data_IF_630455293327
#
_entry.id   IF_630455293327
#
_cell.length_a   1.000
_cell.length_b   1.000
_cell.length_c   1.000
_cell.angle_alpha   90.00
_cell.angle_beta   90.00
_cell.angle_gamma   90.00
#
_symmetry.space_group_name_H-M   'P 1'
#
loop_
_entity.id
_entity.type
_entity.pdbx_description
1 polymer ?
#
# COMPACT_ATOMS: atom_id res chain seq x y z
N UNK A 1 14.41 -4.30 13.61
CA UNK A 1 14.49 -5.14 12.68
C UNK A 1 12.87 -5.46 12.37
N UNK A 2 12.57 -6.19 11.09
CA UNK A 2 11.13 -6.17 11.16
C UNK A 2 10.68 -7.70 11.46
N UNK A 3 9.96 -8.33 11.45
CA UNK A 3 9.94 -9.83 11.13
C UNK A 3 9.31 -9.98 10.43
N UNK A 4 10.08 -11.53 9.79
CA UNK A 4 10.03 -11.88 8.49
C UNK A 4 8.77 -11.96 7.64
N UNK A 5 7.81 -12.15 8.43
CA UNK A 5 6.16 -12.23 7.67
C UNK A 5 5.52 -10.98 7.35
N UNK A 6 5.77 -10.03 8.35
CA UNK A 6 5.62 -8.36 8.00
C UNK A 6 6.56 -8.01 6.99
N UNK A 7 7.80 -7.89 6.55
CA UNK A 7 8.74 -7.84 5.71
C UNK A 7 8.41 -8.33 4.20
N UNK A 8 7.93 -9.41 4.43
CA UNK A 8 7.54 -9.91 2.54
C UNK A 8 6.58 -9.82 2.58
N UNK A 9 5.55 -9.65 3.41
CA UNK A 9 3.92 -9.47 3.07
C UNK A 9 4.28 -7.62 2.34
N UNK A 10 4.77 -6.28 2.99
CA UNK A 10 5.28 -5.31 2.99
C UNK A 10 6.19 -4.91 1.61
N UNK A 11 6.33 -5.88 1.27
CA UNK A 11 7.36 -5.18 0.18
C UNK A 11 6.97 -5.53 -0.77
N UNK A 12 5.94 -6.47 -1.26
CA UNK A 12 5.12 -6.31 -2.77
C UNK A 12 3.87 -5.03 -2.71
N UNK A 13 3.39 -4.97 -1.27
CA UNK A 13 2.20 -3.81 -1.06
C UNK A 13 3.03 -2.30 -1.41
N UNK A 14 4.78 -2.01 -0.67
CA UNK A 14 4.96 -0.84 -1.37
C UNK A 14 5.67 -1.07 -2.52
N UNK A 15 5.44 -2.09 -3.37
CA UNK A 15 6.08 -1.91 -5.17
C UNK A 15 4.60 -1.41 -5.43
N UNK A 16 3.33 -2.57 -4.87
CA UNK A 16 1.92 -1.78 -5.73
C UNK A 16 1.60 0.03 -5.62
N UNK A 17 1.84 0.23 -4.15
CA UNK A 17 1.81 1.44 -3.72
C UNK A 17 2.58 2.68 -4.47
N UNK A 18 4.02 2.17 -4.89
CA UNK A 18 4.99 3.22 -5.14
C UNK A 18 4.78 3.42 -6.66
N UNK A 19 4.18 2.14 -7.78
CA UNK A 19 3.84 2.29 -9.03
C UNK A 19 2.70 2.56 -8.99
N UNK A 20 1.42 3.48 -8.26
CA UNK A 20 0.05 3.86 -8.26
C UNK A 20 -0.67 2.38 -9.27
N UNK A 21 -0.21 1.34 -8.94
CA UNK A 21 -1.14 0.05 -10.00
C UNK A 21 -2.57 0.44 -9.78
N UNK A 22 -2.93 0.21 -10.49
CA UNK A 22 -4.64 0.32 -10.66
C UNK A 22 -5.09 -0.69 -11.95
N UNK A 23 -5.46 -1.47 -11.97
CA UNK A 23 -6.63 -2.53 -12.71
C UNK A 23 -7.35 -1.95 -13.31
N UNK A 24 -8.11 -2.69 -14.79
CA UNK A 24 -8.84 -1.80 -15.12
C UNK A 24 -9.94 -1.71 -14.85
N UNK A 25 -10.54 -0.52 -15.46
CA UNK A 25 -12.23 -0.11 -15.12
C UNK A 25 -13.13 -1.27 -15.25
N UNK A 26 -13.98 -1.91 -14.82
CA UNK A 26 -14.80 -2.90 -15.64
C UNK A 26 -16.30 -2.30 -15.21
N UNK A 27 -17.41 -3.39 -15.78
CA UNK A 27 -18.98 -2.52 -15.16
C UNK A 27 -18.89 -3.50 -13.83
N UNK A 28 -18.11 -4.76 -13.28
CA UNK A 28 -18.44 -5.29 -12.03
C UNK A 28 -17.45 -4.19 -10.92
N UNK A 29 -16.43 -3.70 -11.47
CA UNK A 29 -15.26 -2.38 -10.65
C UNK A 29 -16.56 -1.36 -10.32
N UNK A 30 -17.53 -1.10 -11.38
CA UNK A 30 -18.55 0.24 -11.03
C UNK A 30 -19.95 -0.05 -10.27
N UNK A 31 -20.25 -1.46 -10.12
CA UNK A 31 -21.03 -2.36 -9.56
C UNK A 31 -20.74 -2.40 -8.22
N UNK A 32 -19.51 -2.38 -7.93
CA UNK A 32 -18.39 -3.03 -6.53
C UNK A 32 -18.59 -1.56 -5.66
N UNK A 33 -18.12 -0.40 -6.43
CA UNK A 33 -18.30 0.61 -5.96
C UNK A 33 -19.79 1.48 -5.59
N UNK A 34 -20.67 1.04 -6.01
CA UNK A 34 -22.07 1.45 -5.71
C UNK A 34 -22.41 0.63 -3.87
N UNK A 35 -22.11 -1.01 -4.20
CA UNK A 35 -22.37 -1.92 -3.04
C UNK A 35 -21.55 -1.87 -2.15
N UNK A 36 -19.88 -1.25 -2.18
CA UNK A 36 -19.39 -1.90 -0.90
C UNK A 36 -18.97 -0.73 -0.19
N UNK A 37 -19.98 0.61 -0.31
CA UNK A 37 -19.46 2.35 0.31
C UNK A 37 -21.21 2.28 0.77
N UNK A 38 -21.15 3.21 1.64
CA UNK A 38 -22.65 3.69 2.19
C UNK A 38 -23.17 5.02 1.69
N UNK A 39 -22.15 5.82 0.92
CA UNK A 39 -21.92 6.97 0.29
C UNK A 39 -21.48 7.32 -1.19
N UNK A 40 -21.74 7.53 -1.71
CA UNK A 40 -21.84 7.91 -3.28
C UNK A 40 -20.05 8.23 -3.77
N UNK A 41 -19.56 7.00 -3.95
CA UNK A 41 -18.10 6.73 -4.39
C UNK A 41 -16.90 8.09 -4.68
N UNK A 42 -18.08 9.04 -5.62
CA UNK A 42 -17.10 10.05 -6.22
C UNK A 42 -17.29 11.48 -4.98
N UNK A 43 -18.35 11.25 -3.64
CA UNK A 43 -18.16 11.91 -2.64
C UNK A 43 -17.43 11.32 -1.62
N UNK A 44 -16.63 10.34 -1.52
CA UNK A 44 -15.41 10.13 -0.70
C UNK A 44 -13.91 10.84 -0.63
N UNK A 45 -14.45 11.44 0.23
CA UNK A 45 -12.94 11.85 0.66
C UNK A 45 -11.96 10.81 1.02
N UNK A 46 -11.19 10.21 0.45
CA UNK A 46 -10.19 9.72 0.83
C UNK A 46 -8.65 9.60 1.55
N UNK A 47 -8.90 11.21 1.86
CA UNK A 47 -7.43 11.73 2.49
C UNK A 47 -8.49 11.49 3.87
N UNK A 48 -9.75 11.72 4.06
CA UNK A 48 -9.53 11.47 5.76
C UNK A 48 -10.72 10.18 6.21
N UNK A 49 -9.79 9.46 5.29
CA UNK A 49 -10.50 7.96 5.50
C UNK A 49 -9.72 7.26 5.77
N UNK A 50 -7.94 7.57 5.45
CA UNK A 50 -6.96 6.80 5.77
C UNK A 50 -6.94 6.46 7.65
N UNK A 51 -7.19 6.98 8.37
CA UNK A 51 -7.12 6.22 9.76
C UNK A 51 -8.43 5.88 10.34
N UNK A 52 -9.64 5.54 9.30
CA UNK A 52 -11.03 4.81 9.39
C UNK A 52 -10.38 3.36 10.09
N UNK A 53 -11.18 2.99 10.69
CA UNK A 53 -11.11 1.63 11.25
C UNK A 53 -12.31 1.37 11.90
N UNK A 54 -13.10 0.33 12.09
CA UNK A 54 -14.28 -0.11 12.79
C UNK A 54 -13.54 -0.33 13.90
N UNK A 55 -14.20 -0.10 14.82
CA UNK A 55 -13.53 0.04 16.19
C UNK A 55 -13.74 -1.64 17.07
N UNK A 56 -15.06 -2.14 16.65
CA UNK A 56 -14.69 -3.68 16.40
C UNK A 56 -13.67 -4.83 15.95
N UNK A 57 -13.08 -4.04 15.13
CA UNK A 57 -11.91 -4.91 14.19
C UNK A 57 -10.58 -3.98 14.28
N UNK A 58 -10.54 -3.21 15.48
CA UNK A 58 -9.25 -2.73 15.56
C UNK A 58 -8.62 -3.12 17.45
N UNK A 59 -7.77 -4.29 16.54
CA UNK A 59 -7.17 -5.01 17.73
C UNK A 59 -6.36 -4.34 18.16
N UNK A 60 -5.47 -3.59 17.28
CA UNK A 60 -4.50 -2.98 17.60
C UNK A 60 -4.37 -1.37 17.34
N UNK A 61 -4.86 -0.52 18.79
CA UNK A 61 -4.92 0.53 18.29
C UNK A 61 -3.61 1.27 17.97
N UNK A 62 -3.28 1.98 16.71
CA UNK A 62 -2.46 3.05 16.13
C UNK A 62 -1.82 4.16 17.95
N UNK A 63 -0.89 4.22 18.04
CA UNK A 63 -0.22 5.65 19.10
C UNK A 63 -0.71 6.51 18.20
N UNK A 64 -0.60 7.71 18.86
CA UNK A 64 -0.22 9.14 18.08
C UNK A 64 0.66 9.77 17.42
N UNK A 65 1.75 9.09 18.26
CA UNK A 65 3.28 9.34 17.16
C UNK A 65 3.36 8.72 15.85
N UNK A 66 2.22 7.52 16.02
CA UNK A 66 2.27 6.74 14.74
C UNK A 66 1.59 6.94 13.80
N UNK A 67 0.52 7.95 13.67
CA UNK A 67 -0.23 8.50 13.10
C UNK A 67 -0.16 9.64 12.66
N UNK A 68 0.67 10.41 13.28
CA UNK A 68 1.47 12.14 12.79
C UNK A 68 2.71 11.45 12.54
N UNK A 69 3.53 10.21 12.27
CA UNK A 69 4.67 9.85 11.26
C UNK A 69 4.51 9.48 10.06
N UNK A 70 2.98 8.77 10.06
CA UNK A 70 1.97 8.34 8.50
C UNK A 70 1.58 9.72 7.62
N UNK A 71 0.97 10.92 8.85
CA UNK A 71 0.28 11.89 8.31
C UNK A 71 1.50 12.78 7.66
N UNK A 72 2.87 12.75 8.12
CA UNK A 72 3.94 13.47 7.95
C UNK A 72 4.28 12.74 6.72
N UNK A 73 4.56 11.41 6.27
CA UNK A 73 4.77 11.01 5.51
C UNK A 73 3.97 10.83 4.04
N UNK A 74 2.78 11.33 3.91
CA UNK A 74 1.40 11.17 2.92
C UNK A 74 1.44 12.48 2.56
N UNK A 75 1.58 14.02 3.14
CA UNK A 75 1.25 14.93 2.68
C UNK A 75 2.81 15.59 2.42
N UNK A 76 3.54 15.23 3.39
CA UNK A 76 4.94 15.94 2.63
C UNK A 76 5.74 14.64 1.51
N UNK A 77 6.02 13.70 2.08
CA UNK A 77 6.79 12.86 1.07
C UNK A 77 6.74 12.78 -0.25
N UNK A 78 5.07 12.07 0.19
CA UNK A 78 3.98 11.79 -1.39
C UNK A 78 4.29 12.87 -2.59
N UNK A 79 4.02 13.96 -2.55
CA UNK A 79 4.30 15.07 -3.11
C UNK A 79 5.45 15.52 -4.30
N UNK A 80 6.36 15.20 -2.88
CA UNK A 80 7.46 15.34 -3.16
C UNK A 80 8.46 14.18 -4.29
N UNK A 81 8.27 12.73 -3.91
CA UNK A 81 8.80 11.35 -4.65
C UNK A 81 7.84 11.53 -5.93
N UNK A 82 6.84 12.07 -6.13
CA UNK A 82 6.04 12.28 -7.55
C UNK A 82 6.53 13.36 -8.45
N UNK A 83 7.50 14.15 -8.22
CA UNK A 83 7.85 15.36 -8.64
C UNK A 83 9.50 15.17 -9.14
N UNK A 84 9.99 15.84 -10.54
CA UNK A 84 11.43 15.60 -10.60
C UNK A 84 12.14 16.70 -9.67
N UNK A 85 13.25 16.65 -9.56
CA UNK A 85 14.08 14.76 -9.24
C UNK A 85 13.62 13.94 -8.22
N UNK A 86 13.30 13.86 -7.64
CA UNK A 86 12.92 13.12 -6.15
C UNK A 86 12.17 12.01 -6.56
N UNK A 87 11.47 12.03 -8.01
CA UNK A 87 10.89 10.57 -8.47
C UNK A 87 11.86 9.17 -8.90
N UNK A 88 12.73 10.07 -9.18
CA UNK A 88 14.16 9.40 -9.43
C UNK A 88 14.52 8.27 -7.95
N UNK A 89 14.54 9.00 -6.91
CA UNK A 89 14.48 7.83 -5.40
C UNK A 89 13.27 6.88 -5.61
N UNK A 90 12.83 7.17 -6.21
CA UNK A 90 10.89 6.42 -6.27
C UNK A 90 11.30 5.20 -6.87
N UNK A 91 12.00 5.42 -8.35
CA UNK A 91 12.28 4.31 -9.12
C UNK A 91 13.24 3.29 -8.63
N UNK A 92 14.24 3.99 -8.14
CA UNK A 92 15.46 3.31 -7.42
C UNK A 92 14.58 2.56 -6.91
N UNK A 93 14.21 2.99 -5.61
CA UNK A 93 13.53 1.69 -4.77
C UNK A 93 12.69 0.48 -5.54
N UNK A 94 12.02 1.44 -6.52
CA UNK A 94 10.79 0.23 -6.77
C UNK A 94 11.54 -0.94 -7.69
N UNK A 95 12.79 -0.10 -8.03
CA UNK A 95 13.82 -1.71 -8.73
C UNK A 95 14.53 -2.37 -7.90
N UNK A 96 14.72 -1.78 -6.62
CA UNK A 96 15.10 -2.06 -5.54
C UNK A 96 14.34 -3.41 -4.62
N UNK A 97 13.47 -3.00 -4.34
CA UNK A 97 11.94 -3.71 -4.13
C UNK A 97 12.04 -5.02 -4.85
N UNK A 98 11.95 -4.60 -6.61
CA UNK A 98 11.40 -5.67 -7.65
C UNK A 98 12.62 -6.47 -7.31
N UNK A 99 13.98 -6.60 -7.44
CA UNK A 99 14.86 -7.34 -7.14
C UNK A 99 15.10 -8.22 -6.23
N UNK A 100 14.45 -7.71 -5.11
CA UNK A 100 14.23 -8.32 -3.64
C UNK A 100 12.86 -9.56 -3.79
N UNK A 101 12.13 -8.82 -4.38
CA UNK A 101 10.91 -10.13 -5.04
C UNK A 101 11.10 -11.21 -5.26
N UNK A 102 11.63 -10.83 -6.77
CA UNK A 102 12.67 -12.09 -6.99
C UNK A 102 13.55 -13.02 -7.17
N UNK A 103 14.55 -12.17 -6.17
CA UNK A 103 15.21 -13.29 -5.17
C UNK A 103 14.35 -13.98 -4.40
N UNK A 104 13.59 -13.32 -3.67
CA UNK A 104 12.40 -14.98 -2.71
C UNK A 104 11.59 -15.73 -3.55
N UNK A 105 11.11 -15.32 -4.89
CA UNK A 105 10.47 -16.17 -5.91
C UNK A 105 11.62 -17.04 -5.98
N UNK A 106 12.87 -16.96 -6.41
CA UNK A 106 13.53 -17.83 -7.13
C UNK A 106 13.79 -18.77 -6.03
N UNK A 107 14.63 -18.13 -4.83
CA UNK A 107 14.57 -19.12 -3.68
C UNK A 107 13.76 -19.81 -3.12
N UNK A 108 12.75 -19.14 -3.13
CA UNK A 108 11.34 -20.44 -2.27
C UNK A 108 10.66 -21.04 -3.88
N UNK A 109 11.28 -20.97 -5.11
CA UNK A 109 10.95 -21.66 -6.24
C UNK A 109 9.05 -21.83 -6.51
N UNK A 110 8.71 -20.17 -6.15
CA UNK A 110 7.66 -19.21 -6.22
C UNK A 110 6.78 -20.14 -5.24
N UNK A 111 6.87 -21.00 -3.92
CA UNK A 111 6.29 -21.06 -2.93
C UNK A 111 6.23 -19.71 -2.40
N UNK A 112 7.02 -19.03 -1.92
CA UNK A 112 6.91 -18.03 -0.97
C UNK A 112 6.46 -18.29 0.23
N UNK A 113 6.51 -16.95 1.09
CA UNK A 113 6.62 -17.23 2.80
C UNK A 113 5.17 -17.90 3.04
N UNK A 114 3.83 -17.52 2.41
CA UNK A 114 2.88 -17.76 2.81
C UNK A 114 1.44 -17.04 1.57
N UNK A 115 0.33 -16.95 1.51
CA UNK A 115 -0.63 -16.76 0.94
C UNK A 115 -0.64 -15.58 0.12
N UNK A 116 -0.25 -14.43 1.32
CA UNK A 116 -0.53 -13.41 0.96
C UNK A 116 0.33 -12.68 0.27
N UNK A 117 1.70 -13.26 0.00
CA UNK A 117 2.88 -12.50 -0.56
C UNK A 117 2.86 -12.95 -1.63
N UNK A 118 2.63 -14.35 -2.55
CA UNK A 118 2.13 -15.39 -3.76
C UNK A 118 1.64 -13.89 -4.37
#
# INVERSE_FOLDING_TARGET
KMWCYCRMVYMPMSYLYGKRFVGPITPLILQLREELYAQAYDEINWRKVRHNCAKEDLYYPHPLIQDLMWDSLYIFTEPFLTRWPFNKLREKALQTTMKHIHYEDENSRYITIGCVEK
#
